data_IF_333081125883
#
_entry.id   IF_333081125883
#
_cell.length_a   1.000
_cell.length_b   1.000
_cell.length_c   1.000
_cell.angle_alpha   90.00
_cell.angle_beta   90.00
_cell.angle_gamma   90.00
#
_symmetry.space_group_name_H-M   'P 1'
#
loop_
_entity.id
_entity.type
_entity.pdbx_description
1 polymer ?
#
# COMPACT_ATOMS: atom_id res chain seq x y z
N UNK A 1 9.51 9.75 6.39
CA UNK A 1 8.87 7.99 6.44
C UNK A 1 7.90 8.04 7.76
N UNK A 2 6.75 7.43 7.24
CA UNK A 2 6.02 6.80 8.02
C UNK A 2 6.01 5.95 8.88
N UNK A 3 6.11 5.51 10.42
CA UNK A 3 5.91 4.42 10.89
C UNK A 3 5.00 3.63 10.88
N UNK A 4 5.64 1.98 10.49
CA UNK A 4 3.80 0.70 10.45
C UNK A 4 4.18 0.15 11.91
N UNK A 5 3.09 0.31 12.33
CA UNK A 5 2.57 -0.68 13.83
C UNK A 5 1.74 -1.46 13.68
N UNK A 6 1.32 -2.68 14.30
CA UNK A 6 0.49 -3.34 14.67
C UNK A 6 -0.21 -3.42 15.75
N UNK A 7 -1.41 -3.83 15.88
CA UNK A 7 -2.26 -3.31 17.28
C UNK A 7 -1.61 -4.45 18.43
N UNK A 8 -1.30 -5.36 18.37
CA UNK A 8 -0.80 -6.98 18.65
C UNK A 8 -0.54 -7.79 18.16
N UNK A 9 0.03 -9.21 18.92
CA UNK A 9 1.24 -10.30 17.91
C UNK A 9 -0.09 -11.02 17.16
N UNK A 10 -1.43 -11.12 17.69
CA UNK A 10 -2.51 -11.40 16.95
C UNK A 10 -2.73 -10.73 15.52
N UNK A 11 -2.53 -9.62 15.53
CA UNK A 11 -2.61 -8.86 14.06
C UNK A 11 -1.48 -9.40 12.96
N UNK A 12 -0.51 -9.54 13.85
CA UNK A 12 1.02 -10.00 12.80
C UNK A 12 0.85 -11.71 12.80
N UNK A 13 0.39 -12.52 13.39
CA UNK A 13 -0.08 -13.95 13.16
C UNK A 13 -1.30 -13.89 12.27
N UNK A 14 -2.17 -13.02 12.51
CA UNK A 14 -3.01 -13.04 10.70
C UNK A 14 -2.22 -12.15 9.60
N UNK A 15 -1.42 -11.70 9.53
CA UNK A 15 -0.54 -11.23 8.36
C UNK A 15 0.17 -12.41 7.83
N UNK A 16 0.67 -13.15 8.73
CA UNK A 16 2.35 -14.29 8.56
C UNK A 16 0.71 -15.23 7.97
N UNK A 17 -0.44 -16.18 8.28
CA UNK A 17 -1.46 -16.75 8.01
C UNK A 17 -1.81 -16.58 6.58
N UNK A 18 -1.81 -14.95 6.02
CA UNK A 18 -2.19 -14.73 4.54
C UNK A 18 -1.74 -15.66 3.39
N UNK A 19 -2.13 -15.82 2.60
CA UNK A 19 -1.96 -16.56 1.43
C UNK A 19 -0.36 -15.83 0.63
N UNK A 20 0.68 -16.40 0.50
CA UNK A 20 1.64 -16.38 -0.01
C UNK A 20 1.92 -14.92 -0.95
N UNK A 21 0.99 -15.21 -2.04
CA UNK A 21 0.90 -13.97 -3.22
C UNK A 21 0.21 -13.07 -2.70
N UNK A 22 -1.02 -13.13 -1.82
CA UNK A 22 -2.06 -12.04 -0.47
C UNK A 22 -0.97 -11.32 -0.05
N UNK A 23 0.05 -11.70 0.62
CA UNK A 23 0.97 -11.61 1.95
C UNK A 23 2.10 -10.58 1.24
N UNK A 24 2.45 -11.25 0.22
CA UNK A 24 4.05 -10.48 -0.89
C UNK A 24 3.41 -9.11 -1.29
N UNK A 25 2.10 -9.28 -1.54
CA UNK A 25 0.91 -7.55 -1.88
C UNK A 25 1.18 -6.99 -0.97
N UNK A 26 0.65 -7.36 0.01
CA UNK A 26 0.40 -6.83 1.40
C UNK A 26 1.34 -5.77 2.24
N UNK A 27 2.83 -6.07 1.96
CA UNK A 27 4.10 -5.93 2.43
C UNK A 27 4.44 -5.19 1.37
N UNK A 28 4.15 -4.92 0.20
CA UNK A 28 4.30 -4.06 -0.94
C UNK A 28 3.63 -2.95 -0.61
N UNK A 29 2.38 -2.87 -0.69
CA UNK A 29 1.25 -1.65 0.10
C UNK A 29 1.46 -0.88 0.91
N UNK A 30 2.53 -1.91 2.07
CA UNK A 30 3.20 -1.50 3.88
C UNK A 30 3.93 -0.92 3.10
N UNK A 31 5.24 -0.79 2.28
CA UNK A 31 6.20 0.17 2.15
C UNK A 31 5.62 1.03 1.31
N UNK A 32 4.50 1.09 0.57
CA UNK A 32 4.21 2.36 0.01
C UNK A 32 3.19 3.23 0.61
N UNK A 33 3.16 3.20 2.50
CA UNK A 33 2.40 3.83 3.22
C UNK A 33 3.56 4.27 4.06
N UNK A 34 5.18 3.42 4.13
CA UNK A 34 5.87 3.89 4.85
C UNK A 34 6.27 5.18 4.06
N UNK A 35 6.22 5.32 2.88
CA UNK A 35 6.82 6.57 2.27
C UNK A 35 5.91 7.53 2.19
N UNK A 36 4.55 7.19 1.67
CA UNK A 36 3.83 7.96 1.20
C UNK A 36 2.40 8.05 2.51
N UNK A 37 2.30 7.21 2.90
CA UNK A 37 1.23 7.05 4.71
C UNK A 37 -0.05 7.88 3.76
N UNK A 38 -0.58 9.23 4.48
CA UNK A 38 -1.60 9.49 3.43
C UNK A 38 -1.95 10.13 2.71
N UNK A 39 -0.93 10.20 2.10
CA UNK A 39 -0.82 10.13 0.25
C UNK A 39 -1.03 9.53 -0.41
N UNK A 40 -0.92 8.10 -0.20
CA UNK A 40 -1.40 6.79 -0.77
C UNK A 40 -2.90 6.68 -0.38
N UNK A 41 -3.84 6.50 -1.35
CA UNK A 41 -5.40 6.74 -1.49
C UNK A 41 -5.08 5.47 -2.35
N UNK A 42 -6.55 5.42 -2.71
CA UNK A 42 -7.22 4.44 -3.89
C UNK A 42 -5.96 4.37 -4.91
N UNK A 43 -5.97 2.75 -5.61
CA UNK A 43 -7.12 1.88 -5.11
C UNK A 43 -6.49 1.34 -3.90
N UNK A 44 -4.95 1.34 -3.59
CA UNK A 44 -4.75 0.61 -2.45
C UNK A 44 -5.24 1.12 -1.10
N UNK A 45 -5.81 2.22 -0.56
CA UNK A 45 -6.19 2.73 0.79
C UNK A 45 -7.68 2.99 0.15
N UNK A 46 -8.54 3.07 0.91
CA UNK A 46 -9.64 3.69 1.24
C UNK A 46 -9.82 4.08 2.71
N UNK A 47 -10.54 5.35 2.57
CA UNK A 47 -10.66 6.29 4.05
C UNK A 47 -12.54 5.77 3.89
N UNK A 48 -12.81 5.28 4.90
CA UNK A 48 -14.07 5.39 6.07
C UNK A 48 -14.90 6.61 6.61
N UNK A 49 -13.83 7.82 6.51
CA UNK A 49 -14.01 8.74 7.88
C UNK A 49 -13.85 8.50 9.19
N UNK A 50 -13.50 9.58 10.08
CA UNK A 50 -13.68 9.53 11.64
C UNK A 50 -12.42 8.64 11.56
N UNK A 51 -11.22 9.04 11.05
CA UNK A 51 -9.52 8.65 11.02
C UNK A 51 -9.77 6.85 10.81
N UNK A 52 -10.74 6.20 10.23
CA UNK A 52 -10.66 4.83 10.03
C UNK A 52 -10.25 4.60 8.48
N UNK A 53 -9.50 4.14 8.14
CA UNK A 53 -9.16 3.25 6.60
C UNK A 53 -8.39 2.13 6.57
N UNK A 54 -8.76 1.34 5.25
CA UNK A 54 -8.53 0.12 4.63
C UNK A 54 -7.72 0.42 3.62
N UNK A 55 -6.92 -0.80 3.88
CA UNK A 55 -5.82 -1.07 2.94
C UNK A 55 -6.35 -2.52 1.99
N UNK A 56 -6.43 -2.16 0.63
CA UNK A 56 -7.01 -3.59 -0.23
C UNK A 56 -6.24 -4.17 -0.96
N UNK A 57 -6.22 -5.37 -0.55
CA UNK A 57 -5.04 -6.26 -1.72
C UNK A 57 -5.87 -7.01 -2.14
N UNK A 58 -5.23 -7.47 -3.68
CA UNK A 58 -5.56 -8.55 -4.58
C UNK A 58 -5.11 -9.27 -4.97
N UNK A 59 -4.86 -10.61 -4.74
CA UNK A 59 -4.15 -11.59 -5.33
C UNK A 59 -4.66 -12.50 -6.38
N UNK A 60 -4.35 -13.76 -7.16
CA UNK A 60 -5.14 -14.86 -7.38
C UNK A 60 -5.82 -15.57 -6.57
N UNK A 61 -5.05 -15.52 -5.43
CA UNK A 61 -5.28 -16.40 -4.22
C UNK A 61 -6.30 -15.34 -3.39
N UNK A 62 -7.04 -14.21 -3.66
CA UNK A 62 -8.14 -14.08 -2.82
C UNK A 62 -8.16 -12.50 -2.95
N UNK A 63 -8.87 -12.33 -1.69
CA UNK A 63 -9.30 -10.68 -1.08
C UNK A 63 -8.72 -10.55 0.29
N UNK A 64 -7.24 -9.75 0.21
CA UNK A 64 -7.38 -9.17 1.32
C UNK A 64 -8.15 -7.86 1.97
N UNK A 65 -7.86 -7.26 3.31
CA UNK A 65 -8.35 -6.05 3.56
C UNK A 65 -7.88 -5.93 5.02
N UNK A 66 -7.16 -5.18 5.38
CA UNK A 66 -6.67 -4.45 6.68
C UNK A 66 -7.22 -3.41 7.45
N UNK A 67 -7.34 -2.95 8.23
CA UNK A 67 -8.19 -1.57 9.03
C UNK A 67 -6.49 -1.30 9.89
N UNK A 68 -6.75 0.43 9.58
CA UNK A 68 -5.62 1.26 10.15
C UNK A 68 -5.98 2.37 10.64
N UNK A 69 -5.19 3.29 11.10
CA UNK A 69 -5.56 4.60 11.67
C UNK A 69 -4.23 4.90 11.44
N UNK A 70 -4.08 6.44 11.45
CA UNK A 70 -3.32 7.43 11.47
C UNK A 70 -3.19 7.91 12.93
N UNK A 71 -1.98 8.01 13.61
CA UNK A 71 -1.94 8.63 14.79
C UNK A 71 -0.98 9.40 14.63
N UNK A 72 -0.50 10.28 15.71
CA UNK A 72 0.91 11.72 15.95
C UNK A 72 1.72 11.26 15.32
N UNK A 73 2.75 12.22 14.69
CA UNK A 73 4.07 11.04 14.35
C UNK A 73 4.18 10.77 13.38
N UNK A 74 3.29 10.49 12.56
CA UNK A 74 3.53 10.02 11.41
C UNK A 74 3.38 8.33 11.42
N UNK A 75 2.93 7.84 12.51
CA UNK A 75 2.37 6.54 12.58
C UNK A 75 1.07 5.89 12.31
N UNK A 76 1.22 4.85 11.61
CA UNK A 76 -0.05 3.88 11.20
C UNK A 76 0.30 3.08 11.84
N UNK A 77 -1.02 2.59 12.60
CA UNK A 77 -1.46 1.23 13.66
C UNK A 77 -1.94 0.41 12.65
N UNK A 78 -2.30 -0.88 12.18
CA UNK A 78 -3.05 -1.54 11.79
C UNK A 78 -3.54 -2.78 13.00
N UNK A 79 -4.67 -2.47 13.30
CA UNK A 79 -5.27 -3.61 13.87
C UNK A 79 -6.09 -4.17 13.63
N UNK A 80 -6.81 -4.78 12.36
CA UNK A 80 -7.07 -6.03 11.76
C UNK A 80 -6.93 -6.09 10.18
N UNK A 81 -6.57 -7.44 10.69
CA UNK A 81 -6.34 -8.40 8.93
C UNK A 81 -7.00 -9.28 8.88
N UNK A 82 -7.76 -9.50 7.25
CA UNK A 82 -8.54 -10.39 7.15
C UNK A 82 -8.83 -11.08 5.18
N UNK A 83 -9.11 -11.95 5.31
CA UNK A 83 -9.40 -12.87 4.15
C UNK A 83 -10.85 -12.20 3.78
N UNK A 84 -11.74 -12.00 2.63
CA UNK A 84 -12.78 -12.07 1.97
C UNK A 84 -13.24 -12.66 1.34
N UNK A 85 -14.22 -13.45 0.74
CA UNK A 85 -15.21 -13.93 -0.52
C UNK A 85 -15.48 -12.91 -1.23
N UNK A 86 -15.95 -11.88 -1.22
CA UNK A 86 -16.77 -10.38 -1.66
C UNK A 86 -15.69 -9.32 -1.89
N UNK A 87 -16.15 -8.08 -2.70
CA UNK A 87 -15.53 -6.91 -2.74
C UNK A 87 -15.74 -6.34 -1.51
N UNK A 88 -16.93 -6.05 -1.07
CA UNK A 88 -17.64 -4.79 -0.31
C UNK A 88 -17.05 -5.26 1.32
N UNK A 89 -16.03 -4.50 1.79
CA UNK A 89 -16.08 -4.94 3.39
C UNK A 89 -17.48 -4.58 4.22
N UNK A 90 -17.66 -5.73 4.78
CA UNK A 90 -18.83 -5.95 5.90
C UNK A 90 -19.40 -4.73 7.07
N UNK A 91 -20.29 -4.25 6.44
CA UNK A 91 -20.31 -3.18 8.04
C UNK A 91 -20.51 -2.84 9.21
N UNK A 92 -20.89 -4.92 9.56
CA UNK A 92 -20.32 -5.09 11.38
C UNK A 92 -19.24 -4.88 11.63
N UNK A 93 -18.16 -5.31 10.75
CA UNK A 93 -16.48 -5.28 10.80
C UNK A 93 -16.09 -3.44 10.99
N UNK A 94 -16.52 -2.57 10.37
CA UNK A 94 -15.98 -1.55 10.10
C UNK A 94 -16.68 -0.96 11.40
N UNK A 95 -17.82 -0.66 11.49
CA UNK A 95 -18.27 -0.78 13.00
C UNK A 95 -17.61 -1.12 14.62
N UNK A 96 -17.36 -2.64 14.51
CA UNK A 96 -16.41 -3.01 15.01
C UNK A 96 -15.17 -2.44 15.61
N UNK A 97 -14.18 -1.93 14.29
CA UNK A 97 -13.00 -1.76 13.87
C UNK A 97 -13.06 0.27 14.73
N UNK A 98 -14.11 0.79 14.63
CA UNK A 98 -14.07 2.14 14.90
C UNK A 98 -14.15 2.15 16.85
N UNK A 99 -14.36 0.81 17.41
CA UNK A 99 -14.25 0.70 18.91
C UNK A 99 -13.44 0.30 19.61
N UNK A 100 -12.45 -0.94 18.54
CA UNK A 100 -11.64 -1.39 19.30
C UNK A 100 -9.87 -0.93 19.03
N UNK A 101 -10.35 0.60 17.82
CA UNK A 101 -8.74 1.55 17.92
C UNK A 101 -8.53 2.67 19.11
N UNK A 102 -10.49 3.05 19.61
CA UNK A 102 -10.13 4.28 20.31
C UNK A 102 -9.59 3.71 21.90
N UNK A 103 -9.36 2.04 21.67
CA UNK A 103 -8.65 1.78 23.32
C UNK A 103 -7.48 1.11 23.75
N UNK A 104 -6.62 1.73 22.29
CA UNK A 104 -5.14 0.58 22.32
C UNK A 104 -4.12 1.30 22.36
N UNK A 105 -3.36 1.29 22.68
CA UNK A 105 -1.95 2.09 22.28
C UNK A 105 -1.15 0.92 21.67
N UNK A 106 -1.12 0.89 20.45
CA UNK A 106 -0.28 0.02 19.63
C UNK A 106 0.88 -0.50 20.07
N UNK A 107 1.41 -1.87 20.16
CA UNK A 107 2.83 -2.36 20.13
C UNK A 107 3.90 -2.48 18.81
N UNK A 108 4.49 -1.85 18.93
CA UNK A 108 5.33 -1.62 17.55
C UNK A 108 6.02 -2.68 17.30
N UNK A 109 5.33 -2.93 16.26
CA UNK A 109 6.06 -4.57 15.02
C UNK A 109 7.36 -4.26 14.36
N UNK A 110 8.36 -5.07 14.26
CA UNK A 110 8.80 -5.39 13.11
C UNK A 110 8.51 -5.44 11.93
N UNK A 111 8.18 -4.80 11.30
CA UNK A 111 7.76 -4.99 9.64
C UNK A 111 9.70 -5.67 9.27
N UNK A 112 10.61 -5.06 9.25
CA UNK A 112 11.00 -5.98 8.40
C UNK A 112 11.54 -7.96 8.86
N UNK A 113 11.24 -8.14 10.54
CA UNK A 113 11.60 -9.32 10.89
C UNK A 113 10.28 -10.35 10.16
N UNK A 114 9.06 -9.71 9.84
CA UNK A 114 8.00 -10.02 9.31
C UNK A 114 8.48 -11.04 7.76
N UNK A 115 8.87 -9.42 7.00
CA UNK A 115 9.57 -9.66 5.88
C UNK A 115 10.11 -10.64 5.52
N UNK A 116 11.29 -10.83 6.32
CA UNK A 116 12.56 -12.00 6.23
C UNK A 116 12.14 -12.97 6.49
N UNK A 117 10.73 -13.50 7.89
CA UNK A 117 10.16 -14.55 7.59
C UNK A 117 9.53 -15.41 6.64
N UNK A 118 8.94 -14.16 5.87
CA UNK A 118 8.11 -14.58 4.91
C UNK A 118 8.97 -14.83 3.35
N UNK A 119 10.29 -14.29 3.23
CA UNK A 119 11.14 -14.49 2.59
C UNK A 119 11.72 -15.99 2.10
N UNK A 120 11.64 -16.56 3.49
CA UNK A 120 11.72 -18.30 3.48
C UNK A 120 10.85 -19.19 2.53
N UNK A 121 9.44 -18.43 2.43
CA UNK A 121 8.07 -19.28 1.81
C UNK A 121 8.92 -18.69 -0.31
N UNK A 122 9.05 -20.06 -0.68
CA UNK A 122 9.75 -20.16 -2.05
C UNK A 122 8.37 -19.34 -2.66
N UNK A 123 7.01 -19.45 -2.91
CA UNK A 123 6.11 -19.20 -3.35
C UNK A 123 5.83 -17.45 -2.53
N UNK A 124 6.46 -17.46 -1.47
CA UNK A 124 6.14 -15.28 -1.04
C UNK A 124 7.20 -15.07 -2.20
N UNK A 125 8.36 -15.60 -1.78
CA UNK A 125 9.59 -14.96 -2.62
C UNK A 125 9.50 -15.00 -4.16
N UNK A 126 8.71 -15.69 -4.94
CA UNK A 126 8.82 -15.57 -6.59
C UNK A 126 7.60 -14.70 -6.46
N UNK A 127 6.42 -14.53 -6.11
CA UNK A 127 5.47 -13.75 -5.87
C UNK A 127 6.40 -11.62 -5.82
N UNK A 128 7.09 -11.94 -4.74
CA UNK A 128 8.06 -10.28 -4.32
C UNK A 128 8.75 -10.27 -5.14
N UNK A 129 9.66 -11.31 -6.15
CA UNK A 129 10.67 -10.87 -6.58
C UNK A 129 9.89 -10.66 -8.05
N UNK A 130 8.74 -10.75 -8.51
CA UNK A 130 8.01 -10.70 -9.54
C UNK A 130 7.62 -9.43 -9.44
N UNK A 131 6.73 -8.56 -8.22
CA UNK A 131 6.49 -8.17 -8.05
C UNK A 131 7.45 -6.34 -7.92
N UNK A 132 8.50 -6.82 -7.29
CA UNK A 132 9.47 -5.75 -7.16
C UNK A 132 9.78 -4.74 -8.01
N UNK A 133 10.09 -5.02 -9.88
CA UNK A 133 10.08 -4.23 -10.71
C UNK A 133 9.19 -2.66 -10.73
N UNK A 134 7.72 -3.95 -10.79
CA UNK A 134 6.21 -2.56 -10.53
C UNK A 134 6.21 -2.06 -9.47
N UNK A 135 6.82 -2.27 -8.45
CA UNK A 135 6.47 -1.64 -6.96
C UNK A 135 8.06 -0.66 -6.72
N UNK A 136 9.00 -0.85 -7.48
CA UNK A 136 9.93 0.45 -7.49
C UNK A 136 9.43 1.04 -8.38
N UNK A 137 9.02 0.80 -9.40
CA UNK A 137 8.64 2.39 -10.07
C UNK A 137 7.03 2.58 -9.20
N UNK A 138 6.47 2.35 -9.07
CA UNK A 138 5.22 2.74 -7.92
C UNK A 138 6.15 3.65 -6.97
N UNK A 139 6.87 3.19 -6.29
CA UNK A 139 7.62 3.87 -5.28
C UNK A 139 8.45 5.43 -5.80
N UNK A 140 9.26 5.10 -7.09
CA UNK A 140 9.46 6.07 -7.28
C UNK A 140 8.44 7.45 -7.70
N UNK A 141 6.90 7.13 -8.64
CA UNK A 141 5.95 7.69 -9.27
C UNK A 141 5.65 8.45 -7.40
N UNK A 142 5.20 7.80 -6.67
CA UNK A 142 5.04 8.52 -5.22
C UNK A 142 5.50 9.66 -4.63
N UNK A 143 6.77 9.10 -4.44
CA UNK A 143 8.05 10.07 -4.85
C UNK A 143 8.40 11.01 -4.70
N UNK A 144 8.28 11.05 -6.55
CA UNK A 144 8.26 11.93 -7.09
C UNK A 144 6.91 13.62 -6.79
N UNK A 145 5.91 12.47 -6.63
CA UNK A 145 4.53 13.57 -6.75
C UNK A 145 4.74 13.90 -5.60
N UNK A 146 4.73 13.37 -4.24
CA UNK A 146 5.10 13.93 -2.71
C UNK A 146 6.12 14.56 -2.97
N UNK A 147 7.44 14.60 -2.90
CA UNK A 147 8.31 15.80 -3.46
C UNK A 147 7.53 17.12 -4.30
N UNK A 148 6.69 16.21 -5.19
CA UNK A 148 6.17 18.04 -6.28
C UNK A 148 4.98 18.82 -5.23
N UNK A 149 4.57 17.93 -4.22
CA UNK A 149 3.70 18.19 -3.13
C UNK A 149 2.24 18.43 -3.61
N UNK A 150 2.56 17.06 -4.96
CA UNK A 150 0.88 16.97 -5.28
C UNK A 150 0.24 15.91 -4.80
N UNK A 151 -1.06 15.90 -4.94
CA UNK A 151 -2.08 14.91 -4.54
C UNK A 151 -2.18 13.95 -6.03
N UNK A 152 -2.77 12.78 -6.04
CA UNK A 152 -3.37 12.29 -7.02
C UNK A 152 -4.24 13.12 -8.01
N UNK A 153 -4.89 14.05 -7.43
CA UNK A 153 -5.85 14.63 -7.96
C UNK A 153 -5.55 15.84 -8.78
N UNK A 154 -4.77 17.06 -8.27
CA UNK A 154 -3.55 17.81 -9.10
C UNK A 154 -2.67 17.39 -9.68
N UNK A 155 -2.16 16.13 -9.68
CA UNK A 155 -1.08 15.65 -10.99
C UNK A 155 -2.32 15.15 -12.29
N UNK A 156 -3.30 14.64 -11.56
CA UNK A 156 -3.73 13.99 -12.80
C UNK A 156 -4.15 15.38 -13.78
N UNK A 157 -4.53 16.63 -12.81
CA UNK A 157 -4.70 17.77 -13.62
C UNK A 157 -3.64 18.45 -14.16
N UNK A 158 -2.79 18.41 -13.75
CA UNK A 158 -1.43 19.06 -14.40
C UNK A 158 -1.37 17.74 -15.60
N UNK A 159 -1.07 16.27 -15.58
CA UNK A 159 -1.29 16.11 -17.04
C UNK A 159 -1.86 15.83 -18.04
N UNK A 160 -3.49 16.88 -17.41
CA UNK A 160 -4.47 16.60 -18.55
C UNK A 160 -5.11 15.17 -18.97
N UNK A 161 -5.23 14.50 -17.27
CA UNK A 161 -5.81 13.13 -17.53
C UNK A 161 -6.58 12.89 -16.33
N UNK A 162 -7.67 11.87 -15.99
CA UNK A 162 -8.83 11.38 -15.37
C UNK A 162 -7.57 11.56 -14.11
N UNK A 163 -8.26 11.38 -12.81
CA UNK A 163 -7.63 11.10 -11.39
C UNK A 163 -7.94 9.31 -11.91
N UNK A 164 -8.66 8.85 -12.40
CA UNK A 164 -8.41 7.20 -12.65
C UNK A 164 -7.20 7.00 -13.11
N UNK A 165 -6.90 7.80 -14.50
CA UNK A 165 -5.51 7.43 -15.18
C UNK A 165 -4.30 7.75 -14.00
N UNK A 166 -4.54 8.02 -13.08
CA UNK A 166 -3.40 8.46 -12.20
C UNK A 166 -3.22 7.45 -11.42
N UNK A 167 -4.48 7.49 -10.93
CA UNK A 167 -4.91 5.62 -9.82
C UNK A 167 -4.56 4.42 -10.39
N UNK A 168 -4.63 4.32 -11.96
CA UNK A 168 -4.19 2.89 -12.73
C UNK A 168 -2.32 3.22 -12.72
N UNK A 169 -1.82 4.55 -13.00
CA UNK A 169 -0.77 4.29 -13.04
C UNK A 169 -0.03 4.20 -11.42
N UNK A 170 -0.74 4.08 -10.52
CA UNK A 170 -0.62 3.94 -8.86
C UNK A 170 -0.72 2.32 -8.57
N UNK A 171 -1.83 1.60 -9.75
CA UNK A 171 -2.41 0.83 -9.81
C UNK A 171 -1.90 -0.62 -10.05
N UNK A 172 -1.01 -1.66 -10.05
CA UNK A 172 -1.26 -2.82 -10.60
C UNK A 172 -0.23 -3.28 -11.89
N UNK A 173 0.43 -4.20 -11.77
CA UNK A 173 1.50 -4.79 -12.74
C UNK A 173 1.39 -4.17 -14.34
N UNK A 174 0.83 -3.06 -14.82
CA UNK A 174 0.53 -2.73 -15.84
C UNK A 174 1.79 -2.17 -16.32
N UNK A 175 1.60 -2.61 -17.57
CA UNK A 175 2.71 -2.04 -19.13
C UNK A 175 2.50 -0.30 -19.34
N UNK A 176 2.95 0.39 -18.65
CA UNK A 176 2.80 1.96 -18.49
C UNK A 176 4.07 2.01 -20.13
N UNK A 177 2.91 2.68 -21.20
CA UNK A 177 3.73 3.34 -22.11
C UNK A 177 5.04 4.84 -21.91
N UNK A 178 5.86 4.16 -21.99
CA UNK A 178 7.45 5.45 -21.46
C UNK A 178 6.92 6.80 -21.38
N UNK A 179 6.14 7.10 -22.72
CA UNK A 179 5.87 8.53 -23.34
C UNK A 179 4.97 9.05 -22.08
N UNK A 180 3.93 8.08 -21.10
CA UNK A 180 3.37 8.20 -20.03
C UNK A 180 4.17 8.66 -19.00
N UNK A 181 5.45 8.02 -18.54
CA UNK A 181 5.71 8.20 -17.20
C UNK A 181 6.43 9.11 -18.05
N UNK A 182 6.99 9.57 -18.71
CA UNK A 182 7.80 10.97 -19.10
C UNK A 182 6.71 12.23 -18.27
N UNK A 183 5.43 12.36 -19.08
CA UNK A 183 4.64 13.22 -18.53
C UNK A 183 4.43 13.15 -17.07
N UNK A 184 4.29 12.21 -16.53
CA UNK A 184 4.20 12.41 -15.10
C UNK A 184 5.46 12.72 -14.74
N UNK A 185 6.62 12.42 -14.73
CA UNK A 185 7.59 12.70 -14.20
C UNK A 185 8.29 14.40 -14.69
N UNK A 186 7.33 15.33 -15.48
CA UNK A 186 7.44 16.56 -16.19
C UNK A 186 6.74 17.24 -15.15
N UNK A 187 5.45 16.77 -15.02
CA UNK A 187 4.35 17.32 -14.29
C UNK A 187 4.87 16.88 -12.35
N UNK A 188 5.62 16.47 -12.32
CA UNK A 188 6.24 16.33 -10.38
C UNK A 188 7.54 17.32 -11.01
N UNK A 189 8.26 18.02 -12.10
CA UNK A 189 9.67 18.94 -12.18
C UNK A 189 10.49 17.75 -12.65
N UNK A 190 10.67 16.06 -12.83
CA UNK A 190 11.31 15.62 -13.12
C UNK A 190 11.47 14.96 -14.32
N UNK A 191 12.59 14.47 -14.53
CA UNK A 191 13.12 13.87 -16.10
C UNK A 191 13.02 12.28 -15.47
N UNK A 192 12.35 11.33 -16.52
CA UNK A 192 12.38 10.01 -16.27
C UNK A 192 13.87 9.36 -16.77
N UNK A 193 14.12 8.32 -16.36
CA UNK A 193 15.43 7.84 -16.36
C UNK A 193 15.37 6.24 -16.25
N UNK A 194 16.15 5.40 -17.20
CA UNK A 194 15.52 4.13 -16.75
C UNK A 194 16.71 3.31 -17.03
N UNK A 195 17.20 2.68 -15.99
CA UNK A 195 18.77 1.93 -15.92
C UNK A 195 18.37 0.16 -15.77
N UNK A 196 19.23 -0.61 -16.07
CA UNK A 196 19.30 -1.39 -15.67
C UNK A 196 20.10 -2.06 -14.67
N UNK A 197 20.05 -3.09 -13.48
CA UNK A 197 20.71 -3.06 -12.57
C UNK A 197 21.01 -4.83 -12.18
N UNK A 198 22.19 -5.14 -11.99
CA UNK A 198 22.61 -6.74 -11.61
C UNK A 198 21.61 -7.45 -10.64
N UNK A 199 21.26 -8.89 -11.21
CA UNK A 199 20.61 -9.85 -10.75
C UNK A 199 21.42 -10.21 -9.51
#
# INVERSE_FOLDING_TARGET
>A
MWVIETLNEKVDKEIEKLPPKIRARFLKIIGLLEIGGNLVKEPHVKSFGDGLFEIRVKSEEGIARAFFTYEKDKVIIIFQVFIKKDQKTPKNRVRKSKKDFKTNKGVKMNFEKLKQESMKDPVFKAEWDRLTPYYNLQQQLIEARIKARLTQEEIAQKMKVSQSVVSNFERKELDYRISTLIKYAEACGKKLEINFVDK
#
